data_IF_650414075190
#
_entry.id   IF_650414075190
#
_cell.length_a   1.000
_cell.length_b   1.000
_cell.length_c   1.000
_cell.angle_alpha   90.00
_cell.angle_beta   90.00
_cell.angle_gamma   90.00
#
_symmetry.space_group_name_H-M   'P 1'
#
loop_
_entity.id
_entity.type
_entity.pdbx_description
1 polymer ?
#
# COMPACT_ATOMS: atom_id res chain seq x y z
N UNK A 1 -25.22 6.38 12.60
CA UNK A 1 -24.34 7.00 12.53
C UNK A 1 -23.08 6.55 12.84
N UNK A 2 -22.14 6.41 11.38
CA UNK A 2 -20.61 5.96 11.62
C UNK A 2 -19.91 7.24 11.71
N UNK A 3 -19.63 7.02 13.08
CA UNK A 3 -18.16 8.09 13.69
C UNK A 3 -17.08 7.89 12.68
N UNK A 4 -16.49 8.55 12.48
CA UNK A 4 -14.96 8.40 11.58
C UNK A 4 -14.07 8.99 12.80
N UNK A 5 -13.81 8.04 13.43
CA UNK A 5 -12.98 8.80 14.84
C UNK A 5 -11.92 9.19 14.49
N UNK A 6 -11.03 10.43 15.12
CA UNK A 6 -9.55 11.22 14.52
C UNK A 6 -8.36 10.40 15.17
N UNK A 7 -7.37 10.62 14.45
CA UNK A 7 -5.75 10.74 14.18
C UNK A 7 -5.44 9.74 15.77
N UNK A 8 -4.93 8.89 15.38
CA UNK A 8 -3.97 7.50 16.22
C UNK A 8 -3.16 7.04 15.34
N UNK A 9 -1.74 6.31 15.59
CA UNK A 9 -0.48 6.61 14.68
C UNK A 9 -0.11 5.82 14.37
N UNK A 10 -0.72 4.70 13.28
CA UNK A 10 0.15 3.77 12.21
C UNK A 10 1.04 5.37 11.30
N UNK A 11 2.05 4.67 10.51
CA UNK A 11 2.37 5.20 9.72
C UNK A 11 1.44 5.23 8.50
N UNK A 12 0.98 5.88 8.08
CA UNK A 12 -0.03 6.12 7.36
C UNK A 12 0.27 5.32 6.22
N UNK A 13 0.02 4.45 5.63
CA UNK A 13 0.37 3.50 4.40
C UNK A 13 -1.18 3.29 3.38
N UNK A 14 -0.45 2.16 2.72
CA UNK A 14 -0.96 3.26 1.34
C UNK A 14 -2.33 2.27 0.87
N UNK A 15 -2.92 1.18 1.33
CA UNK A 15 -4.15 0.56 1.09
C UNK A 15 -4.32 -0.54 2.58
N UNK A 16 -5.20 -0.61 3.25
CA UNK A 16 -5.37 -1.43 4.07
C UNK A 16 -6.51 -2.30 4.65
N UNK A 17 -6.90 -3.47 4.02
CA UNK A 17 -7.53 -4.52 4.67
C UNK A 17 -7.44 -4.80 5.99
N UNK A 18 -8.50 -4.65 7.07
CA UNK A 18 -8.86 -4.45 8.19
C UNK A 18 -9.97 -5.82 8.51
N UNK A 19 -8.88 -6.72 8.95
CA UNK A 19 -9.86 -7.49 9.48
C UNK A 19 -9.88 -8.14 11.07
N UNK A 20 -11.11 -8.31 11.68
CA UNK A 20 -11.40 -8.80 12.93
C UNK A 20 -11.30 -9.88 12.98
N UNK A 21 -10.73 -10.39 13.58
CA UNK A 21 -10.87 -11.55 14.65
C UNK A 21 -11.16 -11.04 16.24
N UNK A 22 -12.35 -12.38 16.71
CA UNK A 22 -12.66 -12.68 18.02
C UNK A 22 -13.51 -13.80 17.87
N UNK A 23 -13.88 -14.46 19.42
CA UNK A 23 -14.57 -15.34 19.96
C UNK A 23 -15.80 -15.39 19.61
N UNK A 24 -16.37 -16.09 18.65
CA UNK A 24 -17.79 -16.72 18.47
C UNK A 24 -18.36 -17.84 19.70
N UNK A 25 -18.96 -16.91 20.79
CA UNK A 25 -19.70 -17.98 21.81
C UNK A 25 -20.62 -18.67 20.98
N UNK A 26 -21.06 -20.60 21.08
CA UNK A 26 -22.15 -20.89 20.87
C UNK A 26 -22.69 -20.56 22.52
N UNK A 27 -23.58 -20.34 21.76
CA UNK A 27 -24.77 -20.26 23.40
C UNK A 27 -24.58 -21.63 24.31
N UNK A 28 -24.20 -22.98 24.06
CA UNK A 28 -24.22 -24.00 24.47
C UNK A 28 -23.09 -24.46 24.66
N UNK A 29 -22.64 -24.22 25.97
CA UNK A 29 -21.64 -25.12 26.53
C UNK A 29 -19.64 -26.04 26.31
N UNK A 30 -19.69 -24.42 24.61
CA UNK A 30 -19.24 -24.93 23.64
C UNK A 30 -17.51 -24.04 23.22
N UNK A 31 -16.29 -25.05 23.33
CA UNK A 31 -15.12 -24.41 23.15
C UNK A 31 -14.80 -23.04 22.39
N UNK A 32 -14.37 -21.83 22.68
CA UNK A 32 -14.15 -20.82 22.04
C UNK A 32 -13.14 -20.77 21.23
N UNK A 33 -13.59 -21.24 20.00
CA UNK A 33 -13.06 -20.57 18.81
C UNK A 33 -12.88 -19.40 18.22
N UNK A 34 -11.44 -18.80 17.88
CA UNK A 34 -11.22 -17.89 17.23
C UNK A 34 -12.07 -17.97 16.34
N UNK A 35 -12.70 -17.10 15.23
CA UNK A 35 -13.17 -17.10 14.18
C UNK A 35 -12.75 -15.30 13.52
N UNK A 36 -12.74 -15.62 11.89
CA UNK A 36 -13.36 -13.89 11.35
C UNK A 36 -14.26 -13.50 11.73
N UNK A 37 -14.05 -12.60 12.32
CA UNK A 37 -15.99 -12.02 12.66
C UNK A 37 -16.29 -10.98 11.55
N UNK A 38 -15.12 -10.33 10.90
CA UNK A 38 -15.20 -9.11 9.98
C UNK A 38 -14.16 -8.85 9.25
N UNK A 39 -14.35 -9.07 7.52
CA UNK A 39 -13.39 -8.65 6.74
C UNK A 39 -13.90 -7.54 6.23
N UNK A 40 -13.34 -6.38 5.91
CA UNK A 40 -13.52 -5.16 5.03
C UNK A 40 -13.07 -5.14 3.79
N UNK A 41 -13.58 -5.46 2.54
CA UNK A 41 -13.54 -5.36 1.53
C UNK A 41 -13.24 -3.13 1.37
N UNK A 42 -12.47 -2.61 0.61
CA UNK A 42 -12.72 -1.24 0.21
C UNK A 42 -13.76 -1.53 -0.96
N UNK A 43 -14.86 -0.76 -0.60
CA UNK A 43 -15.63 -0.45 -1.35
C UNK A 43 -15.36 0.15 -2.69
N UNK A 44 -14.58 1.39 -2.98
CA UNK A 44 -13.82 1.18 -4.19
C UNK A 44 -12.45 0.76 -4.97
N UNK A 45 -12.56 0.87 -5.93
CA UNK A 45 -11.30 0.05 -6.39
C UNK A 45 -10.11 1.00 -6.31
N UNK A 46 -10.02 2.34 -6.06
CA UNK A 46 -9.54 3.16 -5.34
C UNK A 46 -8.73 3.05 -4.04
N UNK A 47 -7.35 2.85 -4.02
CA UNK A 47 -6.55 2.78 -2.95
C UNK A 47 -6.02 4.16 -2.47
N UNK A 48 -5.59 4.90 -1.28
CA UNK A 48 -5.31 5.65 -0.86
C UNK A 48 -3.86 5.52 -0.38
N UNK A 49 -2.70 6.13 -0.93
CA UNK A 49 -1.76 6.07 -0.58
C UNK A 49 -1.03 7.08 -0.19
N UNK A 50 -0.84 6.48 1.54
CA UNK A 50 -0.60 8.03 2.59
C UNK A 50 1.34 7.56 2.72
N UNK A 51 1.69 8.84 2.64
CA UNK A 51 3.25 8.92 3.25
C UNK A 51 3.44 9.89 4.03
N UNK A 52 4.29 10.18 4.54
CA UNK A 52 4.93 11.22 5.61
C UNK A 52 6.31 11.81 4.75
N UNK A 53 6.15 13.28 4.52
CA UNK A 53 7.30 13.96 4.34
C UNK A 53 8.72 13.81 5.24
N UNK A 54 8.88 12.86 6.02
CA UNK A 54 9.84 12.88 6.99
C UNK A 54 10.62 11.49 6.18
N UNK A 55 9.61 11.14 6.14
CA UNK A 55 10.21 9.43 5.21
C UNK A 55 11.18 9.67 3.65
N UNK A 56 10.91 10.86 2.93
CA UNK A 56 10.97 11.33 1.60
C UNK A 56 11.54 12.58 1.88
N UNK A 57 12.94 12.97 2.32
CA UNK A 57 13.85 14.28 2.60
C UNK A 57 13.22 15.39 1.35
N UNK A 58 13.56 14.67 0.27
CA UNK A 58 13.54 15.62 -0.97
C UNK A 58 11.92 16.64 -0.73
N UNK A 59 11.22 15.96 -0.08
CA UNK A 59 9.60 16.47 -0.23
C UNK A 59 9.71 17.47 0.90
N UNK A 60 10.37 17.50 1.77
CA UNK A 60 10.37 18.69 2.61
C UNK A 60 10.66 20.41 2.07
N UNK A 61 11.02 20.10 0.62
CA UNK A 61 10.94 21.73 0.93
C UNK A 61 10.32 21.90 -0.74
N UNK A 62 10.08 22.98 -1.33
CA UNK A 62 9.17 23.32 -2.46
C UNK A 62 10.01 23.01 -4.16
N UNK A 63 10.12 22.50 -4.70
CA UNK A 63 10.69 21.79 -6.15
C UNK A 63 10.77 20.36 -5.61
N UNK A 64 11.25 19.49 -4.79
CA UNK A 64 11.32 18.95 -4.38
C UNK A 64 10.39 17.34 -5.24
N UNK A 65 11.18 16.54 -5.13
CA UNK A 65 10.14 15.42 -6.04
C UNK A 65 11.02 13.52 -5.93
N UNK A 66 9.80 12.86 -5.71
CA UNK A 66 10.09 11.40 -6.24
C UNK A 66 9.17 10.87 -6.37
N UNK A 67 10.22 9.60 -7.41
CA UNK A 67 9.50 8.20 -8.02
C UNK A 67 9.55 7.61 -7.25
N UNK A 68 8.19 6.78 -7.03
CA UNK A 68 7.87 5.68 -5.93
C UNK A 68 6.99 4.57 -6.63
N UNK A 69 7.69 3.42 -6.11
CA UNK A 69 6.59 2.50 -7.11
C UNK A 69 6.00 1.99 -5.50
N UNK A 70 4.63 1.77 -6.63
CA UNK A 70 3.18 1.59 -5.13
C UNK A 70 2.50 0.41 -5.87
N UNK A 71 3.07 -0.26 -6.78
CA UNK A 71 2.73 -2.00 -7.02
C UNK A 71 1.68 -1.63 -8.24
N UNK A 72 1.74 -1.01 -8.95
CA UNK A 72 0.35 -0.06 -10.34
C UNK A 72 1.20 -0.43 -11.37
N UNK A 73 1.08 -0.49 -12.74
CA UNK A 73 1.39 -0.90 -14.29
C UNK A 73 2.71 0.57 -14.66
N UNK A 74 2.53 1.41 -13.82
CA UNK A 74 3.53 2.43 -13.87
C UNK A 74 4.00 3.15 -12.40
N UNK A 75 5.24 3.81 -11.77
CA UNK A 75 5.42 4.24 -10.48
C UNK A 75 4.81 5.65 -10.65
N UNK A 76 4.46 6.49 -10.07
CA UNK A 76 4.19 7.60 -9.86
C UNK A 76 5.42 8.30 -9.55
N UNK A 77 5.20 9.78 -10.00
CA UNK A 77 6.23 10.95 -9.66
C UNK A 77 5.45 11.96 -9.08
N UNK A 78 5.85 12.05 -7.51
CA UNK A 78 5.02 12.99 -6.12
C UNK A 78 6.25 14.08 -6.09
N UNK A 79 5.30 14.92 -6.29
CA UNK A 79 6.49 16.70 -6.56
C UNK A 79 5.69 17.18 -5.37
N UNK A 80 6.38 18.17 -4.46
CA UNK A 80 5.88 19.59 -4.24
C UNK A 80 6.61 20.48 -4.64
N UNK A 81 5.40 21.08 -4.89
CA UNK A 81 5.18 22.73 -5.47
C UNK A 81 5.24 23.89 -4.54
N UNK A 82 5.61 25.27 -4.62
CA UNK A 82 5.22 26.38 -3.89
C UNK A 82 4.03 26.27 -3.09
N UNK A 83 3.96 26.51 -2.01
CA UNK A 83 2.81 27.01 -0.80
C UNK A 83 2.18 25.70 -0.07
N UNK A 84 2.75 24.66 -0.64
CA UNK A 84 2.67 23.21 -0.13
C UNK A 84 1.49 22.39 -0.83
N UNK A 85 1.76 23.01 -2.12
CA UNK A 85 0.64 21.86 -2.61
C UNK A 85 1.60 20.81 -3.51
N UNK A 86 0.73 19.17 -3.66
CA UNK A 86 1.33 17.98 -3.94
C UNK A 86 0.64 17.94 -5.27
N UNK A 87 1.84 17.60 -6.30
CA UNK A 87 1.18 17.05 -7.42
C UNK A 87 1.64 15.65 -7.54
N UNK A 88 0.96 14.67 -8.26
CA UNK A 88 0.74 13.35 -8.26
C UNK A 88 0.53 12.74 -9.45
N UNK A 89 1.44 12.57 -9.96
CA UNK A 89 1.14 12.19 -11.97
C UNK A 89 1.60 10.62 -12.12
N UNK A 90 1.29 10.14 -12.81
CA UNK A 90 2.13 8.90 -13.43
C UNK A 90 3.40 8.69 -14.22
N UNK A 91 4.04 7.91 -13.59
CA UNK A 91 5.27 8.25 -14.40
C UNK A 91 5.75 7.67 -16.04
N UNK A 92 4.60 6.84 -16.58
CA UNK A 92 4.37 6.32 -17.95
C UNK A 92 4.07 8.01 -18.91
N UNK A 93 5.30 7.70 -19.06
CA UNK A 93 5.16 8.96 -20.51
C UNK A 93 4.19 8.33 -21.49
N UNK A 94 3.63 9.50 -22.29
CA UNK A 94 2.01 8.91 -23.15
C UNK A 94 2.39 8.63 -24.16
N UNK A 95 3.71 8.88 -24.56
CA UNK A 95 4.66 8.55 -25.65
C UNK A 95 4.47 7.54 -26.17
N UNK A 96 5.44 6.97 -25.65
CA UNK A 96 5.66 5.22 -25.80
C UNK A 96 5.82 4.57 -24.34
N UNK A 97 5.04 4.93 -23.58
CA UNK A 97 5.38 4.25 -22.13
C UNK A 97 6.77 3.98 -21.40
N UNK A 98 7.87 4.93 -21.37
CA UNK A 98 8.70 4.87 -20.86
C UNK A 98 8.43 5.87 -19.70
N UNK A 99 9.59 5.07 -18.80
CA UNK A 99 9.12 5.88 -17.38
C UNK A 99 10.19 7.62 -17.47
N UNK A 100 9.35 8.06 -16.87
CA UNK A 100 9.81 9.72 -16.52
C UNK A 100 10.78 9.49 -15.90
N UNK A 101 11.36 10.33 -15.76
CA UNK A 101 12.23 11.36 -14.15
C UNK A 101 11.50 11.89 -13.27
N UNK A 102 11.78 11.94 -11.83
CA UNK A 102 11.17 12.81 -11.06
C UNK A 102 11.07 14.24 -11.36
N UNK A 103 10.69 15.22 -11.21
CA UNK A 103 10.27 16.70 -11.45
C UNK A 103 11.72 17.31 -11.07
N UNK A 104 12.01 17.84 -12.39
CA UNK A 104 13.59 18.50 -11.78
C UNK A 104 13.24 20.51 -11.64
N UNK A 105 13.55 20.74 -10.58
CA UNK A 105 13.16 22.41 -10.13
C UNK A 105 14.51 23.22 -11.00
N UNK A 106 15.80 22.88 -11.08
CA UNK A 106 16.86 23.44 -11.68
C UNK A 106 16.49 23.85 -13.24
N UNK A 107 15.38 22.85 -14.23
CA UNK A 107 14.67 22.63 -15.73
C UNK A 107 13.44 22.95 -15.26
N UNK A 108 12.63 22.81 -14.22
CA UNK A 108 11.44 23.09 -13.97
C UNK A 108 10.37 22.41 -14.82
N UNK A 109 11.27 20.90 -15.37
CA UNK A 109 10.28 20.10 -16.21
C UNK A 109 10.31 18.48 -15.40
N UNK A 110 9.60 17.65 -15.23
CA UNK A 110 9.63 16.50 -16.15
C UNK A 110 9.79 15.74 -17.09
N UNK A 111 11.12 15.48 -17.14
CA UNK A 111 11.31 14.84 -18.52
C UNK A 111 11.27 13.35 -18.39
N UNK A 112 11.27 13.10 -19.95
CA UNK A 112 11.58 11.99 -20.21
C UNK A 112 12.84 11.69 -21.08
N UNK A 113 13.79 10.60 -20.50
CA UNK A 113 15.20 10.27 -21.13
C UNK A 113 14.95 9.77 -22.24
N UNK A 114 13.62 8.82 -23.25
CA UNK A 114 14.21 8.13 -24.39
C UNK A 114 13.90 8.77 -25.51
N UNK A 115 12.73 10.11 -25.43
CA UNK A 115 12.79 11.06 -27.00
C UNK A 115 12.49 12.54 -26.57
N UNK A 116 12.86 12.73 -25.43
CA UNK A 116 12.61 13.75 -25.06
C UNK A 116 11.36 14.45 -24.80
N UNK A 117 10.22 13.61 -24.64
CA UNK A 117 8.94 14.40 -24.41
C UNK A 117 9.18 14.95 -22.81
N UNK A 118 8.65 15.93 -22.63
CA UNK A 118 8.64 17.11 -21.00
C UNK A 118 7.17 17.46 -21.22
N UNK A 119 7.28 17.34 -19.27
CA UNK A 119 5.73 17.92 -19.14
C UNK A 119 6.24 18.76 -17.84
N UNK A 120 5.32 19.50 -17.59
CA UNK A 120 5.28 20.24 -15.87
C UNK A 120 5.20 19.50 -14.93
N UNK A 121 5.26 20.46 -13.84
CA UNK A 121 4.94 19.71 -11.99
C UNK A 121 3.99 19.04 -12.13
N UNK A 122 2.80 19.58 -12.87
CA UNK A 122 1.19 18.88 -12.36
C UNK A 122 0.96 17.92 -13.34
N UNK A 123 2.39 17.55 -14.43
CA UNK A 123 1.61 16.72 -15.44
C UNK A 123 1.37 17.27 -16.96
N UNK A 124 1.08 18.24 -16.96
CA UNK A 124 0.77 19.09 -18.03
C UNK A 124 1.78 18.85 -18.99
N UNK A 125 1.23 18.48 -20.37
CA UNK A 125 2.48 17.86 -20.79
C UNK A 125 3.11 19.87 -22.03
N UNK A 126 4.36 19.57 -22.09
CA UNK A 126 5.23 21.09 -21.88
C UNK A 126 5.86 20.67 -23.37
N UNK A 127 6.56 20.04 -23.75
CA UNK A 127 6.98 19.47 -25.22
C UNK A 127 7.37 18.28 -25.75
N UNK A 128 8.05 18.26 -26.79
CA UNK A 128 8.50 16.71 -27.25
C UNK A 128 7.03 15.64 -28.20
N UNK A 129 7.47 14.65 -28.17
CA UNK A 129 6.74 13.71 -29.54
C UNK A 129 5.91 13.46 -28.94
N UNK A 130 5.01 13.49 -27.39
CA UNK A 130 3.86 13.09 -26.82
C UNK A 130 2.91 13.87 -26.94
N UNK A 131 1.85 13.24 -27.17
CA UNK A 131 0.35 14.05 -27.53
C UNK A 131 -0.93 14.45 -26.39
N UNK A 132 -0.30 14.09 -25.00
CA UNK A 132 -1.43 14.21 -24.32
C UNK A 132 -0.32 14.30 -23.04
N UNK A 133 -0.99 15.24 -21.45
CA UNK A 133 -0.46 15.22 -20.59
C UNK A 133 -0.82 13.64 -19.71
N UNK A 134 0.40 13.52 -18.83
CA UNK A 134 0.35 12.49 -17.79
C UNK A 134 -1.02 12.58 -17.34
N UNK A 135 -0.61 11.56 -16.78
CA UNK A 135 -2.13 10.71 -15.68
C UNK A 135 -2.06 11.42 -14.37
N UNK A 136 -3.19 11.81 -14.25
CA UNK A 136 -2.87 12.86 -12.62
C UNK A 136 -3.74 11.76 -11.17
N UNK A 137 -3.15 12.24 -10.52
CA UNK A 137 -3.80 11.51 -9.15
C UNK A 137 -3.99 12.49 -7.96
N UNK A 138 -5.12 12.43 -7.46
CA UNK A 138 -5.75 13.70 -6.34
C UNK A 138 -4.65 13.20 -5.31
N UNK A 139 -3.63 14.42 -4.81
CA UNK A 139 -2.69 14.24 -3.53
C UNK A 139 -3.37 15.71 -2.69
N UNK A 140 -3.36 15.22 -1.45
CA UNK A 140 -3.70 15.75 -0.32
C UNK A 140 -2.80 16.07 0.63
N UNK A 141 -2.31 17.13 1.42
CA UNK A 141 -1.31 17.24 2.06
C UNK A 141 -2.25 17.80 3.82
N UNK A 142 -1.78 17.31 4.77
CA UNK A 142 -2.57 17.82 6.12
C UNK A 142 -2.07 19.04 6.66
N UNK A 143 -1.08 19.33 6.01
CA UNK A 143 -0.55 20.81 6.73
C UNK A 143 0.69 20.82 7.59
N UNK A 144 1.10 19.33 7.98
CA UNK A 144 1.90 18.69 8.67
C UNK A 144 2.88 17.75 8.01
N UNK A 145 2.83 16.96 8.47
CA UNK A 145 3.62 15.59 7.75
C UNK A 145 2.81 14.51 6.92
N UNK A 146 1.57 14.49 6.20
CA UNK A 146 0.86 13.12 6.19
C UNK A 146 0.60 13.98 4.93
N UNK A 147 0.67 13.30 3.70
CA UNK A 147 0.29 13.42 2.24
C UNK A 147 -0.33 12.13 1.60
N UNK A 148 -1.93 12.13 1.03
CA UNK A 148 -2.11 11.14 0.93
C UNK A 148 -2.46 11.16 -0.61
N UNK A 149 -2.22 10.16 -1.06
CA UNK A 149 -2.70 10.33 -2.77
C UNK A 149 -3.75 9.25 -3.01
N UNK A 150 -5.14 9.60 -4.55
CA UNK A 150 -5.88 8.45 -4.21
C UNK A 150 -5.38 7.72 -6.04
N UNK A 151 -5.12 6.61 -5.77
CA UNK A 151 -4.68 5.88 -6.63
C UNK A 151 -5.85 4.84 -6.86
N UNK A 152 -6.36 5.09 -8.48
CA UNK A 152 -7.18 3.73 -9.10
C UNK A 152 -6.08 2.43 -8.93
N UNK A 153 -6.51 1.50 -8.79
CA UNK A 153 -6.17 0.39 -8.99
C UNK A 153 -5.26 0.32 -7.71
N UNK A 154 -4.92 1.07 -7.07
CA UNK A 154 -4.25 0.45 -5.59
C UNK A 154 -4.83 0.09 -5.08
N UNK A 155 -5.67 -1.42 -5.36
CA UNK A 155 -6.94 -2.39 -4.58
C UNK A 155 -6.06 -3.71 -3.83
N UNK A 156 -6.06 -3.99 -3.04
CA UNK A 156 -5.78 -4.54 -2.10
C UNK A 156 -7.08 -5.69 -1.41
N UNK A 157 -7.61 -6.76 -2.74
CA UNK A 157 -8.39 -8.00 -2.18
C UNK A 157 -7.55 -9.14 -1.57
N UNK A 158 -7.60 -9.44 -0.12
CA UNK A 158 -7.61 -10.75 -0.06
C UNK A 158 -8.40 -11.73 -0.29
N UNK A 159 -8.00 -12.84 -1.16
CA UNK A 159 -9.24 -14.05 -1.82
C UNK A 159 -9.48 -14.50 -0.43
N UNK A 160 -9.20 -14.93 0.54
CA UNK A 160 -9.76 -15.57 1.41
C UNK A 160 -8.87 -15.46 2.84
N UNK A 161 -9.78 -15.85 3.52
CA UNK A 161 -8.92 -15.02 5.14
C UNK A 161 -9.63 -16.66 6.13
N UNK A 162 -8.81 -17.10 6.51
CA UNK A 162 -9.16 -18.54 7.92
C UNK A 162 -8.47 -18.94 8.71
N UNK A 163 -8.78 -19.30 9.77
CA UNK A 163 -8.30 -19.66 10.77
C UNK A 163 -7.69 -20.77 10.79
N UNK A 164 -6.54 -21.55 10.86
CA UNK A 164 -5.98 -23.07 10.89
C UNK A 164 -5.67 -23.78 11.51
N UNK A 165 -5.74 -24.89 12.38
CA UNK A 165 -4.64 -25.26 13.03
C UNK A 165 -3.18 -25.87 12.34
N UNK A 166 -2.20 -25.42 12.82
CA UNK A 166 -1.27 -26.01 12.36
C UNK A 166 -0.69 -26.94 13.20
N UNK A 167 0.56 -27.64 12.59
CA UNK A 167 1.22 -29.18 13.79
C UNK A 167 1.10 -28.56 14.91
N UNK A 168 0.24 -29.45 16.14
CA UNK A 168 0.58 -29.31 17.65
C UNK A 168 -0.82 -28.38 17.69
N UNK A 169 -1.01 -27.86 18.65
CA UNK A 169 -2.14 -26.88 19.11
C UNK A 169 -2.05 -25.54 18.62
N UNK A 170 -1.10 -25.61 17.57
CA UNK A 170 -1.20 -24.21 17.35
C UNK A 170 -1.91 -23.35 16.14
N UNK A 171 -2.81 -22.41 16.30
CA UNK A 171 -3.20 -21.55 14.89
C UNK A 171 -3.03 -20.65 14.49
N UNK A 172 -3.09 -20.79 13.39
CA UNK A 172 -2.20 -19.95 12.67
C UNK A 172 -3.22 -19.18 11.71
N UNK A 173 -3.30 -18.16 11.28
CA UNK A 173 -4.25 -16.97 9.90
C UNK A 173 -3.73 -17.33 8.97
N UNK A 174 -4.69 -17.53 8.10
CA UNK A 174 -3.68 -18.22 6.33
C UNK A 174 -4.49 -17.14 6.10
N UNK A 175 -3.95 -15.69 5.15
CA UNK A 175 -3.81 -14.72 4.47
C UNK A 175 -3.83 -15.50 3.03
N UNK A 176 -4.88 -15.20 1.99
CA UNK A 176 -4.81 -15.32 0.57
C UNK A 176 -4.57 -14.45 -0.27
N UNK A 177 -3.76 -13.75 -1.14
CA UNK A 177 -4.00 -12.69 -2.12
C UNK A 177 -3.18 -12.73 -3.29
N UNK A 178 -3.69 -11.69 -4.31
CA UNK A 178 -2.58 -11.57 -5.43
C UNK A 178 -1.80 -10.79 -4.98
N UNK A 179 -0.57 -11.04 -5.02
CA UNK A 179 0.64 -10.09 -5.01
C UNK A 179 0.99 -9.34 -6.40
N UNK A 180 1.03 -7.51 -5.84
CA UNK A 180 1.46 -7.13 -7.13
C UNK A 180 3.24 -7.06 -8.02
N UNK A 181 3.25 -7.11 -9.05
CA UNK A 181 4.85 -7.43 -9.10
C UNK A 181 5.83 -6.08 -8.24
N UNK A 182 6.58 -6.47 -7.74
CA UNK A 182 7.80 -5.90 -6.86
C UNK A 182 7.06 -4.87 -6.08
N UNK A 183 5.99 -5.49 -5.25
CA UNK A 183 5.66 -4.37 -4.12
C UNK A 183 5.67 -5.52 -2.84
N UNK A 184 6.14 -5.04 -1.60
CA UNK A 184 7.00 -5.37 -0.78
C UNK A 184 5.32 -5.39 0.15
N UNK A 185 4.93 -6.74 0.46
CA UNK A 185 3.71 -6.62 1.38
C UNK A 185 4.35 -7.10 3.12
N UNK A 186 3.91 -6.66 3.91
CA UNK A 186 3.83 -7.00 5.56
C UNK A 186 2.44 -6.80 5.98
N UNK A 187 2.90 -8.06 7.17
CA UNK A 187 1.56 -8.10 7.91
C UNK A 187 1.75 -7.60 9.52
N UNK A 188 1.04 -6.64 9.46
CA UNK A 188 0.93 -6.19 11.01
C UNK A 188 0.10 -6.57 11.92
N UNK A 189 -0.17 -6.25 13.05
CA UNK A 189 -1.32 -6.68 14.44
C UNK A 189 -1.66 -5.38 14.79
N UNK A 190 -2.78 -5.19 15.38
CA UNK A 190 -3.28 -4.38 16.42
C UNK A 190 -4.23 -5.22 17.16
N UNK A 191 -4.08 -4.79 18.85
CA UNK A 191 -4.75 -5.51 19.63
C UNK A 191 -5.78 -5.11 19.56
N UNK A 192 -6.28 -3.84 19.59
CA UNK A 192 -7.79 -3.37 19.69
C UNK A 192 -7.43 -2.38 18.95
N UNK A 193 -8.54 -1.71 18.45
CA UNK A 193 -9.16 -0.34 17.74
C UNK A 193 -7.85 0.95 18.27
N UNK A 194 -7.62 1.11 19.35
CA UNK A 194 -6.37 2.23 20.08
C UNK A 194 -5.48 1.95 19.86
N UNK A 195 -4.74 0.66 19.95
CA UNK A 195 -3.05 0.02 19.93
C UNK A 195 -2.30 0.34 18.92
N UNK A 196 -1.37 0.70 19.53
CA UNK A 196 -0.23 0.74 17.77
C UNK A 196 0.06 -0.55 17.17
N UNK A 197 0.03 -0.80 16.06
CA UNK A 197 -0.20 -1.73 15.14
C UNK A 197 1.63 -1.86 15.19
N UNK A 198 2.24 -3.56 15.43
CA UNK A 198 3.47 -3.70 15.28
C UNK A 198 3.58 -4.68 14.22
N UNK A 199 4.81 -5.21 13.82
CA UNK A 199 4.73 -6.03 12.77
C UNK A 199 4.76 -7.19 13.01
N UNK A 200 4.66 -8.09 12.25
CA UNK A 200 4.22 -9.92 12.65
C UNK A 200 5.08 -10.35 11.69
N UNK A 201 6.17 -11.48 12.08
CA UNK A 201 6.78 -12.47 11.43
C UNK A 201 5.15 -13.36 10.74
N UNK A 202 5.76 -13.97 9.55
CA UNK A 202 4.75 -15.20 9.25
C UNK A 202 5.87 -16.03 8.03
N UNK A 203 5.15 -17.38 7.49
CA UNK A 203 5.83 -18.12 6.88
C UNK A 203 4.43 -19.01 5.59
N UNK A 204 5.71 -19.42 4.65
CA UNK A 204 4.73 -18.95 3.24
C UNK A 204 4.01 -21.00 3.41
N UNK A 205 3.85 -21.46 4.31
CA UNK A 205 3.58 -22.96 4.47
C UNK A 205 2.79 -22.98 5.77
N UNK A 206 1.69 -23.80 6.15
CA UNK A 206 0.92 -24.19 7.10
C UNK A 206 1.82 -24.77 8.55
N UNK A 207 2.84 -25.22 8.38
CA UNK A 207 3.46 -25.69 9.28
C UNK A 207 4.90 -25.48 9.19
N UNK A 208 5.48 -24.44 8.57
CA UNK A 208 6.97 -24.04 8.46
C UNK A 208 7.12 -22.77 9.55
N UNK A 209 8.58 -22.48 9.28
CA UNK A 209 9.07 -21.41 10.51
C UNK A 209 8.25 -19.88 10.04
N UNK A 210 7.83 -19.43 10.80
CA UNK A 210 7.74 -18.11 10.93
C UNK A 210 8.32 -17.01 10.82
N UNK A 211 9.33 -17.04 9.73
CA UNK A 211 10.37 -15.85 10.03
C UNK A 211 10.96 -14.97 9.01
N UNK A 212 9.86 -14.66 8.06
CA UNK A 212 9.79 -13.95 7.01
C UNK A 212 8.67 -12.70 7.77
N UNK A 213 9.48 -11.23 7.37
CA UNK A 213 8.53 -10.32 7.92
C UNK A 213 8.38 -9.35 6.67
N UNK A 214 8.49 -9.71 5.37
CA UNK A 214 8.46 -8.71 3.79
C UNK A 214 8.14 -10.22 2.95
N UNK A 215 7.40 -10.09 1.74
CA UNK A 215 7.09 -10.80 0.73
C UNK A 215 6.87 -9.85 -0.20
N UNK A 216 7.47 -10.42 -1.30
CA UNK A 216 7.57 -9.38 -2.54
C UNK A 216 7.68 -10.67 -3.85
N UNK A 217 6.41 -10.29 -4.76
CA UNK A 217 6.46 -11.10 -5.61
C UNK A 217 7.54 -10.46 -7.04
N UNK A 218 8.73 -11.52 -7.18
CA UNK A 218 9.79 -11.43 -8.52
C UNK A 218 9.29 -12.11 -9.32
N UNK A 219 8.40 -12.90 -9.50
CA UNK A 219 8.09 -13.96 -10.69
C UNK A 219 7.05 -13.14 -11.89
N UNK A 220 7.65 -12.92 -12.73
CA UNK A 220 7.00 -11.56 -13.87
C UNK A 220 6.15 -12.29 -14.70
N UNK A 221 6.20 -14.13 -14.93
CA UNK A 221 5.88 -14.54 -15.82
C UNK A 221 4.56 -15.35 -15.06
N UNK A 222 4.13 -15.66 -13.62
CA UNK A 222 2.86 -15.36 -13.31
C UNK A 222 2.12 -14.36 -13.22
N UNK A 223 0.88 -14.95 -14.27
CA UNK A 223 0.17 -13.70 -15.02
C UNK A 223 -1.33 -13.43 -13.68
N UNK A 224 -1.31 -14.54 -13.06
CA UNK A 224 -2.00 -14.38 -12.08
C UNK A 224 -1.44 -14.99 -10.75
N UNK A 225 -0.63 -14.33 -10.00
CA UNK A 225 -0.21 -14.97 -8.64
C UNK A 225 -0.82 -14.89 -7.33
N UNK A 226 -1.05 -15.93 -7.06
CA UNK A 226 -1.34 -16.12 -5.95
C UNK A 226 -0.68 -16.49 -4.37
N UNK A 227 -0.43 -15.85 -3.95
CA UNK A 227 0.32 -16.10 -2.41
C UNK A 227 -0.35 -16.18 -1.10
N UNK A 228 0.00 -17.16 -0.28
CA UNK A 228 -0.60 -17.81 1.22
C UNK A 228 0.39 -17.72 2.16
N UNK A 229 0.29 -16.49 3.14
CA UNK A 229 0.86 -16.47 4.11
C UNK A 229 0.00 -16.63 5.40
N UNK A 230 1.18 -17.02 6.33
CA UNK A 230 0.66 -17.89 7.55
C UNK A 230 1.22 -17.26 8.71
N UNK A 231 -0.09 -16.65 9.72
CA UNK A 231 0.30 -15.54 10.51
C UNK A 231 0.40 -16.65 11.96
N UNK A 232 1.11 -16.88 12.98
CA UNK A 232 0.92 -17.36 14.49
C UNK A 232 -0.28 -16.40 15.17
N UNK A 233 -1.57 -17.38 15.55
CA UNK A 233 -2.47 -16.56 16.37
C UNK A 233 -2.09 -16.89 17.90
N UNK A 234 -1.26 -15.83 18.20
CA UNK A 234 -0.84 -15.88 20.03
C UNK A 234 -2.06 -15.15 20.54
N UNK A 235 -3.10 -14.73 20.06
CA UNK A 235 -4.26 -14.40 21.22
C UNK A 235 -5.45 -14.84 20.05
N UNK A 236 -6.71 -14.72 20.73
CA UNK A 236 -8.15 -14.99 20.53
C UNK A 236 -8.81 -13.29 19.56
N UNK A 237 -8.15 -12.04 20.21
CA UNK A 237 -8.44 -11.73 19.63
C UNK A 237 -7.15 -10.27 18.79
N UNK A 238 -8.28 -9.72 17.88
CA UNK A 238 -6.87 -8.48 17.15
C UNK A 238 -7.17 -7.99 15.85
N UNK A 239 -6.60 -7.33 15.49
CA UNK A 239 -6.67 -6.73 14.15
C UNK A 239 -5.85 -6.94 13.36
N UNK A 240 -5.79 -7.79 12.17
CA UNK A 240 -4.51 -7.75 11.36
C UNK A 240 -4.64 -6.64 10.13
N UNK A 241 -3.43 -6.59 9.62
CA UNK A 241 -3.34 -5.52 8.86
C UNK A 241 -2.45 -5.84 7.23
N UNK A 242 -2.67 -6.53 6.13
CA UNK A 242 -1.82 -6.88 5.21
C UNK A 242 -1.13 -5.34 4.77
N UNK A 243 -0.02 -4.80 4.46
CA UNK A 243 0.28 -3.24 4.10
C UNK A 243 1.25 -3.46 3.07
N UNK A 244 0.72 -3.01 1.70
CA UNK A 244 2.04 -2.66 0.90
C UNK A 244 3.24 -1.63 1.45
N UNK A 245 4.53 -1.67 1.27
CA UNK A 245 5.43 -1.15 1.14
C UNK A 245 6.15 -0.21 0.12
N UNK A 246 5.42 0.90 0.13
CA UNK A 246 6.31 1.80 -0.93
C UNK A 246 7.79 2.20 -0.50
N UNK A 247 8.32 1.86 -2.00
CA UNK A 247 9.73 1.68 -1.84
C UNK A 247 9.98 3.10 -2.57
N UNK A 248 11.33 3.97 -2.25
CA UNK A 248 11.68 4.66 -3.66
C UNK A 248 12.29 4.12 -5.04
N UNK A 249 12.05 4.78 -6.35
CA UNK A 249 12.34 4.41 -7.45
C UNK A 249 13.62 4.69 -7.97
#
# INVERSE_FOLDING_TARGET
>A
MIDVCPDNPIPRRTAVRQLMLGTAASVFGGIFRPAVLSAADPVESIGTLNLKTGDFPALLNAGGSVRLNVGLDAPIVLSRAAGGVFYAVSARCTHQGCIVNAYDAGSDLIRCGCHGSTYQIDGTLAGGPAKRSLDTYAASFDGVDAISVRLPGLTFAAREIAVESAAGETRRLRLVFNPQPFTTYQVWLREDLNATARLVPFGLSATGVLSQTGYVNRNLADLTPVVTLYVELTRSKGFFQIVQVVTKY
#
